data_IF_006698096554
#
_entry.id   IF_006698096554
#
_cell.length_a   1.000
_cell.length_b   1.000
_cell.length_c   1.000
_cell.angle_alpha   90.00
_cell.angle_beta   90.00
_cell.angle_gamma   90.00
#
_symmetry.space_group_name_H-M   'P 1'
#
loop_
_entity.id
_entity.type
_entity.pdbx_description
1 polymer ?
#
# COMPACT_ATOMS: atom_id res chain seq x y z
N UNK A 1 3.20 2.74 22.96
CA UNK A 1 3.59 1.82 21.72
C UNK A 1 4.04 3.55 21.15
N UNK A 2 5.60 3.39 20.43
CA UNK A 2 6.12 4.67 19.63
C UNK A 2 4.90 5.16 18.77
N UNK A 3 4.74 4.43 18.12
CA UNK A 3 3.95 4.72 17.03
C UNK A 3 2.50 4.25 16.57
N UNK A 4 1.22 5.18 16.78
CA UNK A 4 -0.20 4.73 15.97
C UNK A 4 -0.59 4.09 15.26
N UNK A 5 -0.16 5.43 14.24
CA UNK A 5 -0.86 4.62 12.59
C UNK A 5 0.53 4.33 11.66
N UNK A 6 -0.18 3.36 10.84
CA UNK A 6 0.60 3.09 9.39
C UNK A 6 -0.60 3.87 8.79
N UNK A 7 0.59 4.25 7.71
CA UNK A 7 -0.12 5.58 6.50
C UNK A 7 0.51 4.99 5.45
N UNK A 8 -0.91 4.88 4.99
CA UNK A 8 0.07 4.95 2.63
C UNK A 8 -0.25 6.76 2.27
N UNK A 9 1.11 7.17 2.20
CA UNK A 9 1.16 8.38 2.02
C UNK A 9 0.84 8.83 0.78
N UNK A 10 1.08 7.97 -0.33
CA UNK A 10 1.37 8.49 -1.60
C UNK A 10 1.87 7.70 -2.94
N UNK A 11 1.02 7.44 -3.73
CA UNK A 11 2.18 6.42 -4.95
C UNK A 11 2.67 7.26 -5.79
N UNK A 12 3.43 6.97 -6.95
CA UNK A 12 4.04 7.73 -8.41
C UNK A 12 4.23 6.81 -9.14
N UNK A 13 3.95 7.13 -10.73
CA UNK A 13 4.55 5.72 -11.32
C UNK A 13 5.10 6.96 -12.64
N UNK A 14 6.67 6.81 -12.58
CA UNK A 14 7.54 7.53 -13.75
C UNK A 14 6.93 6.57 -14.92
N UNK A 15 6.72 7.01 -15.97
CA UNK A 15 6.50 6.34 -17.51
C UNK A 15 8.07 6.35 -17.88
N UNK A 16 8.84 7.13 -17.82
CA UNK A 16 10.33 6.97 -18.24
C UNK A 16 10.71 5.72 -17.82
N UNK A 17 10.52 6.08 -16.59
CA UNK A 17 11.39 4.47 -15.97
C UNK A 17 10.92 3.41 -15.71
N UNK A 18 9.39 3.63 -16.27
CA UNK A 18 8.51 2.48 -15.38
C UNK A 18 8.32 2.05 -14.38
N UNK A 19 8.71 2.70 -13.61
CA UNK A 19 8.45 2.55 -11.90
C UNK A 19 8.04 3.44 -11.24
N UNK A 20 6.70 2.23 -10.75
CA UNK A 20 6.10 2.62 -9.34
C UNK A 20 6.70 2.67 -7.75
N UNK A 21 6.71 3.93 -7.59
CA UNK A 21 7.23 4.48 -6.39
C UNK A 21 5.98 4.08 -5.38
N UNK A 22 6.22 3.50 -4.17
CA UNK A 22 4.90 2.99 -3.17
C UNK A 22 5.60 4.02 -1.99
N UNK A 23 4.86 4.88 -1.52
CA UNK A 23 5.62 5.38 -0.19
C UNK A 23 4.45 5.39 1.29
N UNK A 24 4.60 5.16 2.37
CA UNK A 24 4.81 4.70 3.50
C UNK A 24 4.89 5.21 4.56
N UNK A 25 4.47 5.48 5.65
CA UNK A 25 5.06 6.17 7.11
C UNK A 25 4.89 5.42 8.52
N UNK A 26 5.25 5.75 9.54
CA UNK A 26 4.78 5.29 10.93
C UNK A 26 4.66 6.53 11.46
N UNK A 27 3.82 7.32 11.72
CA UNK A 27 3.16 8.47 12.46
C UNK A 27 3.94 9.51 11.51
N UNK A 28 4.20 9.21 10.22
CA UNK A 28 5.21 10.53 9.85
C UNK A 28 6.43 10.73 9.87
N UNK A 29 7.06 9.64 11.27
CA UNK A 29 8.08 9.76 11.68
C UNK A 29 9.29 8.55 10.79
N UNK A 30 8.58 7.50 10.79
CA UNK A 30 9.46 6.58 10.05
C UNK A 30 9.01 6.46 8.78
N UNK A 31 9.85 6.69 7.13
CA UNK A 31 9.36 6.35 5.83
C UNK A 31 9.62 4.84 5.26
N UNK A 32 9.06 4.58 4.46
CA UNK A 32 9.25 3.53 4.03
C UNK A 32 9.15 4.14 2.31
N UNK A 33 9.74 3.32 1.60
CA UNK A 33 9.58 3.54 0.04
C UNK A 33 9.94 1.94 -0.94
N UNK A 34 9.08 1.94 -1.56
CA UNK A 34 9.37 0.58 -2.17
C UNK A 34 9.32 1.31 -3.57
N UNK A 35 10.03 0.43 -4.46
CA UNK A 35 10.06 0.74 -6.26
C UNK A 35 10.02 -0.46 -7.05
N UNK A 36 8.65 -0.39 -7.98
CA UNK A 36 8.27 -1.69 -8.61
C UNK A 36 8.74 -1.33 -9.89
N UNK A 37 9.83 -1.69 -10.29
CA UNK A 37 9.90 -1.61 -11.77
C UNK A 37 9.26 -2.97 -12.86
N UNK A 38 8.52 -2.09 -13.87
CA UNK A 38 7.67 -2.64 -14.41
C UNK A 38 8.35 -3.37 -16.48
N UNK A 39 8.29 -4.35 -16.71
CA UNK A 39 8.74 -5.16 -17.89
C UNK A 39 8.43 -3.93 -18.82
N UNK A 40 9.12 -4.04 -19.88
CA UNK A 40 8.94 -3.08 -21.50
C UNK A 40 7.72 -4.33 -22.31
N UNK A 41 6.95 -3.65 -23.00
CA UNK A 41 5.86 -4.28 -23.92
C UNK A 41 4.17 -4.20 -23.19
N UNK A 42 4.25 -3.60 -21.78
CA UNK A 42 3.21 -4.01 -21.14
C UNK A 42 2.75 -2.71 -21.35
N UNK A 43 1.33 -2.55 -22.39
CA UNK A 43 0.46 -1.30 -22.44
C UNK A 43 -0.70 -1.02 -21.26
N UNK A 44 -0.59 0.23 -20.58
CA UNK A 44 -0.91 0.70 -19.47
C UNK A 44 -1.66 2.15 -19.61
N UNK A 45 -2.03 1.75 -21.08
CA UNK A 45 -2.76 2.87 -21.40
C UNK A 45 -4.41 3.44 -21.42
N UNK A 46 -4.78 2.43 -20.29
CA UNK A 46 -6.06 3.05 -19.13
C UNK A 46 -6.04 3.82 -18.28
N UNK A 47 -5.68 5.02 -18.60
CA UNK A 47 -5.31 5.74 -17.17
C UNK A 47 -6.17 6.07 -16.00
N UNK A 48 -7.71 5.51 -16.23
CA UNK A 48 -8.54 5.22 -15.13
C UNK A 48 -7.91 3.54 -14.62
N UNK A 49 -8.44 2.53 -15.05
CA UNK A 49 -7.75 1.01 -14.48
C UNK A 49 -6.40 1.01 -13.87
N UNK A 50 -5.32 1.93 -14.66
CA UNK A 50 -3.85 1.70 -14.17
C UNK A 50 -4.24 2.70 -12.77
N UNK A 51 -4.68 3.92 -12.66
CA UNK A 51 -4.45 4.26 -11.19
C UNK A 51 -5.05 3.06 -10.08
N UNK A 52 -6.99 2.83 -10.64
CA UNK A 52 -7.12 1.44 -9.31
C UNK A 52 -6.06 0.52 -9.09
N UNK A 53 -5.57 -0.04 -10.22
CA UNK A 53 -4.43 -1.09 -10.16
C UNK A 53 -3.34 -0.57 -9.09
N UNK A 54 -2.47 0.40 -9.43
CA UNK A 54 -1.09 1.14 -8.80
C UNK A 54 -2.23 1.49 -6.90
N UNK A 55 -3.26 1.88 -6.83
CA UNK A 55 -3.89 2.07 -5.42
C UNK A 55 -3.71 0.84 -5.08
N UNK A 56 -4.49 -0.04 -5.14
CA UNK A 56 -4.67 -1.72 -5.06
C UNK A 56 -3.09 -2.44 -5.04
N UNK A 57 -1.73 -1.93 -5.68
CA UNK A 57 -0.60 -2.50 -5.28
C UNK A 57 -0.32 -1.98 -3.88
N UNK A 58 -0.12 -0.30 -4.41
CA UNK A 58 0.17 0.31 -2.98
C UNK A 58 -0.89 -0.35 -1.65
N UNK A 59 -1.86 -0.84 -1.77
CA UNK A 59 -2.31 -1.32 -0.25
C UNK A 59 -2.12 -2.88 -0.19
N UNK A 60 -1.51 -3.58 -0.68
CA UNK A 60 -1.11 -5.03 -0.93
C UNK A 60 0.42 -5.15 -0.37
N UNK A 61 1.33 -4.30 -1.21
CA UNK A 61 2.48 -4.12 -0.87
C UNK A 61 2.62 -3.48 0.18
N UNK A 62 1.80 -2.94 1.03
CA UNK A 62 2.19 -1.95 2.21
C UNK A 62 1.55 -2.58 3.65
N UNK A 63 1.95 -4.48 3.32
CA UNK A 63 1.41 -5.45 4.08
C UNK A 63 2.89 -5.47 5.07
N UNK A 64 4.00 -5.47 3.88
CA UNK A 64 5.11 -5.91 4.47
C UNK A 64 5.95 -4.67 5.28
N UNK A 65 5.48 -3.58 5.42
CA UNK A 65 5.85 -2.30 6.28
C UNK A 65 4.80 -2.16 6.95
N UNK A 66 3.74 -2.98 7.07
CA UNK A 66 2.69 -2.71 7.92
C UNK A 66 3.47 -3.36 9.40
N UNK A 67 3.87 -4.89 8.71
CA UNK A 67 4.30 -5.81 9.72
C UNK A 67 5.64 -4.80 10.98
N UNK A 68 5.88 -4.44 10.25
CA UNK A 68 7.31 -3.77 10.57
C UNK A 68 6.94 -2.97 12.26
N UNK A 69 5.64 -2.90 12.50
CA UNK A 69 5.05 -2.70 13.71
C UNK A 69 4.12 -2.80 14.09
N UNK A 70 2.89 -3.27 13.05
CA UNK A 70 1.39 -3.55 13.58
C UNK A 70 0.64 -2.72 14.28
N UNK A 71 0.79 -1.16 13.78
CA UNK A 71 0.06 -0.30 14.50
C UNK A 71 -1.47 -0.31 14.41
N UNK A 72 -2.08 -0.15 15.17
CA UNK A 72 -3.92 -0.24 15.88
C UNK A 72 -4.40 0.57 14.43
N UNK A 73 -3.91 1.53 13.86
CA UNK A 73 -4.72 2.11 12.95
C UNK A 73 -4.15 2.43 12.16
N UNK A 74 -4.58 2.05 10.71
CA UNK A 74 -4.80 2.30 9.12
C UNK A 74 -4.91 3.68 8.81
N UNK A 75 -4.13 4.42 8.13
CA UNK A 75 -4.36 5.49 7.58
C UNK A 75 -4.64 5.24 6.16
N UNK A 76 -5.30 5.64 5.16
CA UNK A 76 -5.02 5.62 3.78
C UNK A 76 -5.03 7.13 3.38
N UNK A 77 -4.04 7.63 2.65
CA UNK A 77 -4.42 9.19 1.72
C UNK A 77 -4.07 8.97 0.77
N UNK A 78 -3.41 8.40 -0.13
CA UNK A 78 -3.54 8.13 -1.37
C UNK A 78 -4.02 7.44 -1.79
N UNK A 79 -5.36 7.45 -1.21
CA UNK A 79 -6.99 7.25 -2.64
C UNK A 79 -8.11 6.92 -1.46
N UNK A 80 -9.33 6.87 -1.98
CA UNK A 80 -10.57 6.28 -1.33
C UNK A 80 -11.08 5.08 -1.34
N UNK A 81 -11.46 4.61 -0.13
CA UNK A 81 -11.87 3.30 -0.22
C UNK A 81 -13.83 3.35 -0.21
N UNK A 82 -14.20 2.49 -0.72
CA UNK A 82 -16.07 2.29 -0.83
C UNK A 82 -15.64 1.65 0.79
N UNK A 83 -17.23 1.82 2.14
CA UNK A 83 -17.22 1.10 2.99
C UNK A 83 -16.97 -0.49 3.01
N UNK A 84 -17.49 -1.14 1.75
CA UNK A 84 -17.21 -2.59 1.19
C UNK A 84 -15.57 -3.08 1.19
N UNK A 85 -14.57 -2.07 0.00
CA UNK A 85 -13.32 -2.42 0.11
C UNK A 85 -12.55 -1.76 1.37
N UNK A 86 -12.98 -0.69 2.47
CA UNK A 86 -12.49 -0.76 3.82
C UNK A 86 -12.64 -2.23 4.44
N UNK A 87 -13.60 -2.81 4.28
CA UNK A 87 -14.19 -3.75 5.34
C UNK A 87 -13.20 -4.75 4.77
N UNK A 88 -12.78 -5.34 3.21
CA UNK A 88 -11.97 -6.65 2.95
C UNK A 88 -11.34 -6.10 3.36
N UNK A 89 -10.21 -4.81 2.82
CA UNK A 89 -8.80 -4.73 3.07
C UNK A 89 -8.54 -4.80 4.69
N UNK A 90 -9.32 -4.31 5.65
CA UNK A 90 -9.60 -4.42 7.10
C UNK A 90 -9.46 -5.96 8.00
N UNK A 91 -9.97 -6.76 7.03
CA UNK A 91 -10.15 -8.02 7.03
C UNK A 91 -9.08 -8.85 6.59
N UNK A 92 -8.44 -8.32 5.73
CA UNK A 92 -6.70 -9.06 4.93
C UNK A 92 -5.68 -8.50 6.27
N UNK A 93 -5.69 -7.32 6.78
CA UNK A 93 -5.11 -6.86 7.36
C UNK A 93 -5.10 -7.47 8.96
N UNK A 94 -5.61 -7.72 9.23
CA UNK A 94 -6.30 -8.38 10.40
C UNK A 94 -6.38 -9.62 10.81
N UNK A 95 -6.46 -10.69 9.77
CA UNK A 95 -7.20 -12.41 9.39
C UNK A 95 -6.48 -12.78 8.24
N UNK A 96 -5.80 -11.79 7.74
CA UNK A 96 -5.21 -12.71 6.45
C UNK A 96 -3.51 -13.15 6.86
N UNK A 97 -3.55 -12.00 7.80
CA UNK A 97 -1.96 -12.66 7.73
C UNK A 97 -1.79 -13.37 8.75
N UNK A 98 -2.50 -15.14 8.94
CA UNK A 98 -2.39 -16.01 9.60
C UNK A 98 -1.07 -16.58 10.14
N UNK A 99 -0.64 -16.78 8.78
CA UNK A 99 1.03 -17.26 9.31
C UNK A 99 1.83 -16.73 9.93
N UNK A 100 1.92 -15.37 10.23
CA UNK A 100 2.48 -14.54 10.75
C UNK A 100 2.08 -13.92 12.14
N UNK A 101 0.66 -14.01 12.64
CA UNK A 101 0.14 -14.17 14.21
C UNK A 101 0.61 -15.60 14.60
N UNK A 102 0.65 -16.96 14.25
CA UNK A 102 0.98 -18.05 14.61
C UNK A 102 2.05 -19.18 14.42
N UNK A 103 3.49 -17.93 14.05
CA UNK A 103 5.01 -18.10 14.52
C UNK A 103 5.44 -17.18 15.51
#
# INVERSE_FOLDING_TARGET
MPYERFIFESFHFDHARRCLTLLYSLDEKILFEEELLFPEGINYSENQLREKLFFNLHLIAGISYYKTYCPKKIEVRSGRLSGGQAAFWDKLYTKGLGQFFYE
#
